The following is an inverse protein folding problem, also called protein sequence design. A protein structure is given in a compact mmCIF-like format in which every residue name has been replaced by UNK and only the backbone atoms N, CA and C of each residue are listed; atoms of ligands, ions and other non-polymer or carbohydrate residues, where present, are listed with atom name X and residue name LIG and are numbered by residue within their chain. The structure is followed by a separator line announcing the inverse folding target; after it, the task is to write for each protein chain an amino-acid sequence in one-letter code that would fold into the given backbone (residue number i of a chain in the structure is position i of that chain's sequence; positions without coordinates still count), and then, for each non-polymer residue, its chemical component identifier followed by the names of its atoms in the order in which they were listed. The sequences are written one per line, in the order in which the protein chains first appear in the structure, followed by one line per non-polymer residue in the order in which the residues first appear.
data_IF_992770167413
#
_entry.id   IF_992770167413
#
_cell.length_a   1.000
_cell.length_b   1.000
_cell.length_c   1.000
_cell.angle_alpha   90.00
_cell.angle_beta   90.00
_cell.angle_gamma   90.00
#
_symmetry.space_group_name_H-M   'P 1'
#
loop_
_entity.id
_entity.type
_entity.pdbx_description
1 polymer ?
#
# COMPACT_ATOMS: atom_id res chain seq x y z
N UNK A 1 -7.29 -28.01 9.01
CA UNK A 1 -6.61 -27.23 9.32
C UNK A 1 -6.33 -25.70 7.96
N UNK A 2 -6.37 -24.93 8.66
CA UNK A 2 -6.83 -23.92 7.21
C UNK A 2 -5.84 -23.22 6.92
N UNK A 3 -5.46 -22.63 5.85
CA UNK A 3 -4.09 -22.26 5.37
C UNK A 3 -4.20 -20.80 4.73
N UNK A 4 -3.63 -19.81 5.25
CA UNK A 4 -4.13 -19.03 5.07
C UNK A 4 -3.10 -17.92 4.36
N UNK A 5 -3.08 -17.78 2.84
CA UNK A 5 -2.34 -17.27 1.86
C UNK A 5 -2.50 -15.71 1.48
N UNK A 6 -1.44 -14.84 1.64
CA UNK A 6 -1.33 -13.44 2.17
C UNK A 6 -1.08 -13.48 0.12
N UNK A 7 -1.52 -12.50 -0.40
CA UNK A 7 -1.60 -12.43 -1.60
C UNK A 7 -0.47 -11.22 -2.09
N UNK A 8 -0.16 -11.44 -3.46
CA UNK A 8 0.89 -9.57 -3.53
C UNK A 8 0.54 -9.54 -4.58
N UNK A 9 -0.57 -8.15 -4.32
CA UNK A 9 -0.80 -7.00 -5.07
C UNK A 9 0.15 -6.11 -5.89
N UNK A 10 -0.06 -5.56 -6.98
CA UNK A 10 0.87 -5.04 -7.68
C UNK A 10 0.07 -3.46 -7.99
N UNK A 11 0.47 -2.55 -8.26
CA UNK A 11 -0.34 -1.19 -8.87
C UNK A 11 0.89 -0.72 -9.62
N UNK A 12 0.31 0.36 -10.13
CA UNK A 12 1.43 1.72 -10.53
C UNK A 12 0.64 2.54 -10.08
N UNK A 13 2.22 3.48 -9.75
CA UNK A 13 1.30 4.74 -8.89
C UNK A 13 0.94 6.00 -9.54
N UNK A 14 0.78 5.72 -11.01
CA UNK A 14 0.07 6.45 -11.59
C UNK A 14 -1.60 6.14 -11.86
N UNK A 15 -1.66 4.65 -11.38
CA UNK A 15 -3.02 4.67 -11.50
C UNK A 15 -3.42 4.08 -10.20
N UNK A 16 -3.06 4.30 -9.00
CA UNK A 16 -3.39 3.86 -7.49
C UNK A 16 -3.67 4.92 -6.87
N UNK A 17 -4.74 5.58 -6.28
CA UNK A 17 -5.50 7.53 -5.52
C UNK A 17 -5.58 6.75 -4.68
N UNK A 18 -3.73 6.71 -4.15
CA UNK A 18 -3.27 6.76 -2.89
C UNK A 18 -3.28 7.81 -1.99
N UNK A 19 -3.88 7.88 -0.69
CA UNK A 19 -3.14 9.09 0.16
C UNK A 19 -2.54 8.57 1.26
N UNK A 20 -1.55 9.64 1.77
CA UNK A 20 -0.05 9.11 2.72
C UNK A 20 -0.50 9.86 3.80
N UNK A 21 -1.02 8.82 4.67
CA UNK A 21 -1.06 8.82 6.13
C UNK A 21 0.28 9.22 7.26
N UNK A 22 1.07 8.48 6.70
CA UNK A 22 2.33 9.00 7.19
C UNK A 22 3.43 8.52 6.39
N UNK A 23 4.60 9.75 6.70
CA UNK A 23 5.50 10.11 5.99
C UNK A 23 6.65 9.90 6.58
N UNK A 24 7.94 9.83 6.13
CA UNK A 24 9.25 9.87 6.67
C UNK A 24 9.95 10.47 5.77
N UNK A 25 11.11 11.57 5.59
CA UNK A 25 11.98 12.37 4.91
C UNK A 25 10.95 12.53 3.05
N UNK A 26 9.80 12.94 3.67
CA UNK A 26 9.79 12.90 2.12
C UNK A 26 8.34 12.13 1.33
N UNK A 27 9.06 11.08 1.93
CA UNK A 27 8.02 9.50 1.47
C UNK A 27 7.13 8.82 2.16
N UNK A 28 6.01 8.59 1.50
CA UNK A 28 5.05 7.71 2.19
C UNK A 28 5.62 6.45 3.21
N UNK A 29 5.12 6.55 4.52
CA UNK A 29 5.07 5.37 5.06
C UNK A 29 4.38 4.44 5.50
N UNK A 30 3.02 5.47 5.12
CA UNK A 30 1.49 4.71 5.52
C UNK A 30 0.58 5.60 4.37
N UNK A 31 0.11 4.13 3.65
CA UNK A 31 -0.87 5.25 2.66
C UNK A 31 -2.18 4.60 2.75
N UNK A 32 -3.10 5.10 2.42
CA UNK A 32 -4.58 4.71 2.56
C UNK A 32 -5.00 4.94 0.87
N UNK A 33 -5.45 3.57 0.68
CA UNK A 33 -6.40 3.70 -1.02
C UNK A 33 -7.73 2.77 -0.95
N UNK A 34 -8.68 3.40 -1.96
CA UNK A 34 -9.70 2.57 -1.98
C UNK A 34 -9.88 1.68 -2.75
N UNK A 35 -10.26 0.35 -1.85
CA UNK A 35 -10.59 -1.13 -2.79
C UNK A 35 -11.41 -1.83 -2.49
N UNK A 36 -11.53 -3.31 -3.46
CA UNK A 36 -12.58 -4.09 -2.90
C UNK A 36 -12.24 -4.82 -1.62
N UNK A 37 -13.12 -4.31 -0.63
CA UNK A 37 -13.08 -5.54 0.85
C UNK A 37 -13.12 -6.74 0.39
N UNK A 38 -13.76 -7.69 -0.34
CA UNK A 38 -14.04 -8.77 -1.13
C UNK A 38 -12.86 -9.23 -1.25
N UNK A 39 -12.20 -8.50 -1.82
CA UNK A 39 -10.63 -9.04 -2.70
C UNK A 39 -9.65 -8.88 -1.63
N UNK A 40 -9.25 -8.04 -0.69
CA UNK A 40 -8.37 -8.14 0.29
C UNK A 40 -8.40 -8.48 1.42
N UNK A 41 -7.23 -8.40 1.94
CA UNK A 41 -7.13 -8.88 3.69
C UNK A 41 -6.40 -8.07 4.34
N UNK A 42 -6.16 -7.94 5.18
CA UNK A 42 -5.14 -7.68 6.41
C UNK A 42 -4.16 -8.70 6.09
N UNK A 43 -2.92 -8.05 5.69
CA UNK A 43 -1.60 -8.99 5.55
C UNK A 43 -1.42 -9.30 4.04
N UNK A 44 -2.20 -8.73 3.38
CA UNK A 44 -1.79 -9.00 2.25
C UNK A 44 -0.81 -7.97 1.87
N UNK A 45 0.09 -8.13 0.83
CA UNK A 45 1.14 -7.41 0.11
C UNK A 45 0.87 -6.65 -0.93
N UNK A 46 1.31 -5.03 -0.87
CA UNK A 46 1.06 -4.05 -1.74
C UNK A 46 1.97 -3.88 -2.63
N UNK A 47 2.53 -4.12 -3.44
CA UNK A 47 3.59 -3.17 -4.25
C UNK A 47 2.75 -2.40 -5.47
N UNK A 48 3.75 -0.85 -5.00
CA UNK A 48 3.53 -0.21 -6.22
C UNK A 48 4.46 0.16 -6.83
N UNK A 49 4.49 0.21 -8.03
CA UNK A 49 5.42 0.92 -8.82
C UNK A 49 5.81 1.63 -9.79
N UNK A 50 6.30 2.83 -9.66
CA UNK A 50 7.29 3.59 -10.55
C UNK A 50 8.53 3.36 -11.38
N UNK A 51 7.66 3.81 -12.69
CA UNK A 51 9.05 3.95 -13.71
C UNK A 51 9.80 2.63 -13.98
N UNK A 52 8.46 1.24 -13.75
CA UNK A 52 9.17 0.30 -13.72
C UNK A 52 9.85 -0.48 -11.95
N UNK A 53 10.22 0.39 -11.19
CA UNK A 53 10.68 0.02 -9.93
C UNK A 53 9.82 -0.04 -9.12
N UNK A 54 9.97 -0.55 -8.32
CA UNK A 54 9.10 -0.94 -6.89
C UNK A 54 9.53 0.51 -5.91
N UNK A 55 8.13 1.34 -5.84
CA UNK A 55 8.55 2.46 -4.95
C UNK A 55 8.24 2.12 -3.14
N UNK A 56 7.11 1.35 -3.49
CA UNK A 56 6.83 1.14 -2.11
C UNK A 56 6.29 -0.59 -2.17
N UNK A 57 6.94 -1.14 -0.97
CA UNK A 57 6.80 -2.35 -0.56
C UNK A 57 6.02 -2.43 0.77
N UNK A 58 4.88 -2.45 0.69
CA UNK A 58 4.11 -2.89 2.22
C UNK A 58 3.37 -3.75 2.34
N UNK A 59 2.52 -3.59 3.47
CA UNK A 59 1.38 -4.76 4.06
C UNK A 59 0.46 -4.24 4.61
N UNK A 60 -0.75 -4.54 3.64
CA UNK A 60 -2.26 -4.00 4.69
C UNK A 60 -2.29 -4.43 6.37
N UNK A 61 -2.39 -3.15 7.03
CA UNK A 61 -2.60 -3.34 8.47
C UNK A 61 -4.05 -3.44 8.72
N UNK A 62 -5.05 -2.61 7.67
CA UNK A 62 -5.99 -2.35 8.21
C UNK A 62 -7.37 -2.28 6.83
N UNK A 63 -8.10 -2.56 7.01
CA UNK A 63 -9.03 -2.40 5.67
C UNK A 63 -10.03 -1.52 6.27
N UNK A 64 -10.97 -0.68 6.42
CA UNK A 64 -12.00 0.61 7.19
C UNK A 64 -12.45 1.10 5.75
N UNK A 65 -13.60 0.82 5.68
CA UNK A 65 -14.61 2.30 4.90
C UNK A 65 -14.32 1.92 3.37
N UNK A 66 -14.28 0.94 2.94
CA UNK A 66 -13.36 0.73 1.80
C UNK A 66 -12.11 0.85 1.31
N UNK A 67 -11.26 1.44 2.07
CA UNK A 67 -10.08 1.64 2.26
C UNK A 67 -9.03 0.80 2.69
N UNK A 68 -7.59 0.62 2.04
CA UNK A 68 -7.04 -0.19 2.73
C UNK A 68 -6.13 0.39 3.44
N UNK A 69 -5.17 -0.06 4.51
CA UNK A 69 -4.06 0.89 4.74
C UNK A 69 -2.68 0.15 4.79
N UNK A 70 -1.76 0.70 4.14
CA UNK A 70 -0.44 -0.37 4.16
C UNK A 70 0.80 0.76 4.31
N UNK A 71 1.13 -0.25 5.34
CA UNK A 71 2.47 0.43 5.63
C UNK A 71 4.04 -0.71 4.90
N UNK A 72 4.93 0.32 5.04
CA UNK A 72 6.05 -0.29 4.43
C UNK A 72 6.81 0.09 5.60
N UNK A 73 7.56 -0.84 6.49
CA UNK A 73 8.40 -0.63 7.75
C UNK A 73 9.75 -0.20 7.22
N UNK A 74 10.09 -0.53 6.32
CA UNK A 74 11.51 -0.49 5.62
C UNK A 74 11.78 1.40 5.10
N UNK A 75 10.17 2.10 4.92
CA UNK A 75 10.78 3.24 4.22
C UNK A 75 10.81 2.85 2.58
N UNK A 76 9.86 4.03 2.17
CA UNK A 76 9.15 3.47 0.81
C UNK A 76 9.67 4.83 -0.11
N UNK A 77 10.28 4.95 -1.33
CA UNK A 77 10.36 5.80 -1.98
C UNK A 77 9.23 6.37 -3.01
N UNK A 78 8.17 5.76 -2.67
CA UNK A 78 6.83 6.62 -2.97
C UNK A 78 6.68 7.98 -2.13
N UNK A 79 6.48 8.65 -2.96
CA UNK A 79 6.48 10.18 -2.86
C UNK A 79 5.09 10.78 -1.87
N UNK A 80 5.47 11.55 -0.77
CA UNK A 80 3.94 11.68 -0.14
C UNK A 80 3.32 12.52 -0.74
N UNK A 81 3.62 12.84 -1.53
CA UNK A 81 2.62 13.51 -2.54
C UNK A 81 1.88 15.15 -1.70
N UNK A 82 3.04 15.53 -1.48
CA UNK A 82 2.00 16.67 -0.47
C UNK A 82 2.58 17.86 -1.54
N UNK A 83 1.42 18.76 -1.16
CA UNK A 83 1.45 19.98 -2.44
C UNK A 83 0.93 21.05 -1.43
#
# INVERSE_FOLDING_TARGET
MEVSFCQTISFKATELDYQPVAQENGNATIIKFPIDEKKYSPGDVVVVMTDDEISFHGIIGKIEDGYAFASDPKGSLLPAGIQ
#
